data_IF_412760718946
#
_entry.id   IF_412760718946
#
_cell.length_a   1.000
_cell.length_b   1.000
_cell.length_c   1.000
_cell.angle_alpha   90.00
_cell.angle_beta   90.00
_cell.angle_gamma   90.00
#
_symmetry.space_group_name_H-M   'P 1'
#
loop_
_entity.id
_entity.type
_entity.pdbx_description
1 polymer ?
#
# COMPACT_ATOMS: atom_id res chain seq x y z
N UNK A 1 -2.76 -0.23 17.43
CA UNK A 1 -2.58 0.05 16.62
C UNK A 1 -1.01 -0.75 17.39
N UNK A 2 -0.70 -1.46 16.00
CA UNK A 2 0.22 -2.49 15.70
C UNK A 2 1.22 -1.66 14.88
N UNK A 3 2.65 -2.15 15.40
CA UNK A 3 3.89 -0.98 14.95
C UNK A 3 5.17 -2.30 13.74
N UNK A 4 5.65 -1.80 12.92
CA UNK A 4 6.48 -2.61 12.13
C UNK A 4 7.49 -2.10 12.95
N UNK A 5 8.52 -2.98 14.09
CA UNK A 5 9.13 -2.96 14.70
C UNK A 5 10.45 -3.54 13.69
N UNK A 6 11.42 -3.47 13.82
CA UNK A 6 13.09 -3.36 13.01
C UNK A 6 12.86 -5.04 13.18
N UNK A 7 12.83 -5.40 13.94
CA UNK A 7 13.00 -7.14 14.45
C UNK A 7 11.46 -8.06 13.20
N UNK A 8 10.54 -7.27 13.28
CA UNK A 8 9.80 -7.39 12.84
C UNK A 8 10.20 -7.18 10.96
N UNK A 9 10.18 -5.67 10.38
CA UNK A 9 10.92 -5.48 9.38
C UNK A 9 11.67 -6.51 8.88
N UNK A 10 12.93 -6.59 9.65
CA UNK A 10 13.55 -8.07 8.88
C UNK A 10 13.39 -9.13 8.62
N UNK A 11 12.29 -9.77 8.82
CA UNK A 11 11.38 -11.06 8.62
C UNK A 11 10.90 -11.09 7.40
N UNK A 12 10.27 -9.49 7.20
CA UNK A 12 9.29 -9.09 5.95
C UNK A 12 9.93 -8.38 4.76
N UNK A 13 10.75 -8.07 4.68
CA UNK A 13 11.89 -7.24 3.86
C UNK A 13 12.20 -8.09 2.83
N UNK A 14 11.86 -8.82 2.57
CA UNK A 14 12.31 -9.48 1.17
C UNK A 14 10.99 -9.59 0.30
N UNK A 15 9.96 -9.85 1.00
CA UNK A 15 8.70 -9.79 0.60
C UNK A 15 8.04 -8.32 0.30
N UNK A 16 8.73 -7.51 0.92
CA UNK A 16 7.90 -5.86 0.19
C UNK A 16 9.24 -5.48 -0.75
N UNK A 17 10.37 -6.26 -0.84
CA UNK A 17 11.14 -5.90 -1.89
C UNK A 17 11.20 -6.98 -3.05
N UNK A 18 10.51 -8.06 -3.23
CA UNK A 18 9.79 -8.99 -4.23
C UNK A 18 8.79 -7.99 -4.75
N UNK A 19 7.99 -7.27 -3.90
CA UNK A 19 6.37 -6.93 -4.09
C UNK A 19 6.54 -5.65 -5.03
N UNK A 20 7.84 -4.51 -4.31
CA UNK A 20 8.36 -3.68 -4.84
C UNK A 20 8.82 -3.75 -6.30
N UNK A 21 9.53 -4.98 -6.47
CA UNK A 21 9.93 -5.08 -7.97
C UNK A 21 8.97 -5.60 -8.86
N UNK A 22 7.92 -6.35 -8.26
CA UNK A 22 6.82 -6.56 -9.15
C UNK A 22 6.25 -4.89 -9.45
N UNK A 23 6.17 -3.83 -8.91
CA UNK A 23 5.45 -2.94 -9.02
C UNK A 23 5.77 -2.18 -10.38
N UNK A 24 7.35 -2.09 -10.11
CA UNK A 24 8.53 -1.38 -11.10
C UNK A 24 8.52 -2.06 -11.79
N UNK A 25 8.14 -3.58 -12.67
CA UNK A 25 8.23 -4.14 -13.74
C UNK A 25 6.73 -3.89 -14.31
N UNK A 26 5.71 -4.46 -13.67
CA UNK A 26 4.75 -4.66 -14.29
C UNK A 26 3.72 -3.88 -13.74
N UNK A 27 3.96 -2.71 -12.87
CA UNK A 27 2.96 -1.87 -12.66
C UNK A 27 2.05 -2.46 -11.61
N UNK A 28 2.07 -3.88 -11.26
CA UNK A 28 0.97 -3.98 -10.45
C UNK A 28 1.95 -5.23 -9.09
N UNK A 29 1.38 -5.68 -8.25
CA UNK A 29 1.70 -6.85 -7.38
C UNK A 29 0.47 -7.90 -7.10
N UNK A 30 1.22 -8.68 -6.86
CA UNK A 30 -0.09 -10.02 -6.24
C UNK A 30 -0.14 -9.88 -4.38
N UNK A 31 -1.04 -9.04 -4.17
CA UNK A 31 -1.64 -8.17 -2.56
C UNK A 31 -1.64 -9.49 -2.18
N UNK A 32 -2.46 -10.29 -2.72
CA UNK A 32 -2.73 -11.56 -1.82
C UNK A 32 -2.03 -12.71 -1.11
N UNK A 33 -1.09 -12.56 -2.00
CA UNK A 33 -0.04 -13.64 -1.53
C UNK A 33 1.05 -12.47 -0.53
N UNK A 34 1.33 -11.53 -0.91
CA UNK A 34 1.82 -10.73 -0.05
C UNK A 34 1.22 -10.54 1.76
N UNK A 35 -0.26 -10.42 1.28
CA UNK A 35 -0.51 -10.84 2.50
C UNK A 35 -0.12 -12.15 3.51
N UNK A 36 -0.79 -13.10 2.36
CA UNK A 36 -0.22 -14.69 3.42
C UNK A 36 1.50 -14.76 3.92
N UNK A 37 2.29 -14.42 3.28
CA UNK A 37 3.91 -13.87 3.76
C UNK A 37 3.68 -13.59 4.66
N UNK A 38 3.16 -12.15 4.70
CA UNK A 38 3.60 -11.45 5.85
C UNK A 38 2.55 -11.80 6.71
N UNK A 39 1.97 -12.21 7.12
CA UNK A 39 1.19 -12.58 8.30
C UNK A 39 1.53 -14.03 8.89
N UNK A 40 2.06 -15.12 7.76
CA UNK A 40 2.53 -16.09 8.11
C UNK A 40 3.96 -15.91 8.89
N UNK A 41 4.88 -14.72 8.75
CA UNK A 41 6.07 -14.60 8.72
C UNK A 41 5.89 -13.82 9.99
N UNK A 42 4.87 -12.85 10.28
CA UNK A 42 4.57 -12.09 11.41
C UNK A 42 3.96 -12.98 12.31
N UNK A 43 3.48 -14.08 12.00
CA UNK A 43 2.44 -14.76 13.25
C UNK A 43 0.61 -13.37 12.96
N UNK A 44 0.22 -13.11 12.27
CA UNK A 44 -0.74 -11.68 12.75
C UNK A 44 -1.56 -11.98 12.02
N UNK A 45 -2.77 -11.62 12.47
CA UNK A 45 -4.12 -11.88 11.80
C UNK A 45 -4.48 -10.29 11.31
N UNK A 46 -5.44 -10.45 10.30
CA UNK A 46 -5.76 -9.74 9.05
C UNK A 46 -5.78 -8.02 9.93
N UNK A 47 -6.46 -7.40 11.13
CA UNK A 47 -6.44 -6.75 11.75
C UNK A 47 -5.08 -5.30 11.56
N UNK A 48 -4.22 -6.43 12.40
CA UNK A 48 -2.66 -6.22 12.92
C UNK A 48 -2.05 -5.99 11.74
N UNK A 49 -1.95 -6.53 10.87
CA UNK A 49 -1.40 -6.67 9.21
C UNK A 49 -1.98 -4.83 8.78
N UNK A 50 -3.56 -4.82 9.21
CA UNK A 50 -3.56 -3.64 8.57
C UNK A 50 -2.77 -2.07 8.93
N UNK A 51 -2.57 -2.11 10.14
CA UNK A 51 -1.80 -1.34 11.08
C UNK A 51 -0.48 -1.36 10.59
N UNK A 52 0.06 -2.51 10.58
CA UNK A 52 1.59 -2.61 10.17
C UNK A 52 1.14 -1.69 8.58
N UNK A 53 0.46 -1.90 7.78
CA UNK A 53 1.01 -1.49 6.15
C UNK A 53 0.21 0.18 6.46
N UNK A 54 -0.59 0.28 7.73
CA UNK A 54 -0.41 2.00 7.52
C UNK A 54 0.98 2.31 8.39
N UNK A 55 1.58 1.68 9.08
CA UNK A 55 3.16 1.73 10.05
C UNK A 55 4.19 1.82 8.64
N UNK A 56 4.06 1.36 7.61
CA UNK A 56 5.29 1.05 6.52
C UNK A 56 5.12 2.33 5.68
N UNK A 57 3.58 2.70 5.01
CA UNK A 57 3.40 3.78 4.74
C UNK A 57 3.99 5.18 5.15
N UNK A 58 4.05 5.25 6.67
CA UNK A 58 4.43 6.36 7.47
C UNK A 58 6.00 6.27 7.54
N UNK A 59 6.41 5.23 8.21
CA UNK A 59 8.17 5.08 8.33
C UNK A 59 8.63 4.46 7.43
N UNK A 60 8.35 3.97 6.01
CA UNK A 60 9.55 2.96 5.08
C UNK A 60 8.97 3.33 3.77
N UNK A 61 9.48 4.97 3.36
CA UNK A 61 9.06 5.61 2.24
C UNK A 61 9.85 4.61 0.69
N UNK A 62 11.00 3.90 1.09
CA UNK A 62 11.06 2.80 -0.40
C UNK A 62 9.45 1.74 -0.19
N UNK A 63 8.78 1.71 0.48
CA UNK A 63 7.83 0.31 0.33
C UNK A 63 6.61 1.25 0.27
N UNK A 64 6.45 2.61 0.56
CA UNK A 64 4.96 3.06 0.94
C UNK A 64 4.28 2.82 -0.63
N UNK A 65 5.06 2.95 -1.78
CA UNK A 65 3.72 2.65 -3.05
C UNK A 65 3.37 0.99 -2.62
N UNK A 66 3.80 0.16 -2.20
CA UNK A 66 3.65 -1.61 -1.75
C UNK A 66 2.54 -1.16 -1.03
N UNK A 67 2.20 -0.70 0.43
CA UNK A 67 1.10 -0.83 1.01
C UNK A 67 0.38 0.19 0.91
N UNK A 68 0.44 1.45 -0.14
CA UNK A 68 -1.03 1.89 -1.15
C UNK A 68 -1.75 0.67 -1.93
N UNK A 69 -0.74 0.23 -2.86
CA UNK A 69 -1.18 -0.84 -3.44
C UNK A 69 -2.00 -2.02 -2.91
N UNK A 70 -1.43 -2.19 -2.24
CA UNK A 70 -2.53 -3.30 -0.88
C UNK A 70 -3.54 -2.61 -0.21
N UNK A 71 -3.75 -1.76 -0.25
CA UNK A 71 -4.76 -0.80 0.73
C UNK A 71 -5.59 -0.67 0.02
N UNK A 72 -5.12 -0.23 -1.53
CA UNK A 72 -6.43 0.21 -2.59
C UNK A 72 -7.46 -1.49 -2.69
N UNK A 73 -6.53 -2.45 -2.82
CA UNK A 73 -7.17 -3.45 -3.53
C UNK A 73 -7.57 -4.62 -2.56
N UNK A 74 -6.95 -4.52 -1.14
CA UNK A 74 -8.20 -4.74 -0.05
C UNK A 74 -8.88 -4.28 0.30
N UNK A 75 -9.70 -3.10 -0.33
CA UNK A 75 -10.74 -2.24 -0.21
C UNK A 75 -11.12 -2.23 -1.09
N UNK A 76 -11.28 -3.38 -1.85
CA UNK A 76 -12.06 -3.98 -3.07
C UNK A 76 -13.67 -4.17 -2.47
N UNK A 77 -13.94 -4.01 -1.07
CA UNK A 77 -14.91 -5.04 -0.90
C UNK A 77 -15.93 -3.79 -0.28
N UNK A 78 -17.78 -3.84 -0.77
CA UNK A 78 -18.38 -2.68 -0.31
C UNK A 78 -19.06 -2.96 1.21
N UNK A 79 -17.35 -1.66 1.84
CA UNK A 79 -18.05 -1.65 3.23
C UNK A 79 -17.81 0.10 3.26
N UNK A 80 -18.68 1.02 3.81
CA UNK A 80 -18.53 2.57 3.50
C UNK A 80 -17.64 2.86 4.93
N UNK A 81 -16.49 1.66 5.83
CA UNK A 81 -15.64 1.93 6.56
C UNK A 81 -14.36 1.12 6.39
N UNK A 82 -13.39 0.68 5.49
CA UNK A 82 -12.29 0.93 5.60
C UNK A 82 -11.28 1.71 6.29
N UNK A 83 -10.58 1.30 7.13
CA UNK A 83 -9.57 1.80 7.86
C UNK A 83 -8.64 2.69 7.31
N UNK A 84 -8.00 2.09 5.87
CA UNK A 84 -7.30 2.51 5.17
C UNK A 84 -7.81 4.06 3.90
N UNK A 85 -9.37 3.98 4.06
CA UNK A 85 -9.60 5.21 3.01
C UNK A 85 -9.25 6.84 3.35
N UNK A 86 -8.68 6.73 5.16
CA UNK A 86 -8.28 7.94 5.78
C UNK A 86 -6.72 8.11 5.16
N UNK A 87 -5.93 7.24 4.86
CA UNK A 87 -4.91 6.97 4.31
C UNK A 87 -4.64 7.17 2.82
N UNK A 88 -5.28 6.16 2.50
CA UNK A 88 -5.28 6.51 0.94
C UNK A 88 -5.88 8.05 0.53
N UNK A 89 -6.86 8.71 1.10
CA UNK A 89 -7.58 9.72 0.71
C UNK A 89 -5.98 10.72 1.17
N UNK A 90 -5.63 10.86 2.33
CA UNK A 90 -4.44 11.72 2.53
C UNK A 90 -3.12 11.73 1.20
N UNK A 91 -2.94 10.28 0.57
CA UNK A 91 -1.82 10.08 -0.30
C UNK A 91 -2.57 10.63 -1.69
N UNK A 92 -3.32 10.39 -1.96
CA UNK A 92 -4.18 11.17 -3.08
C UNK A 92 -4.21 12.50 -2.73
N UNK A 93 -4.11 13.06 -1.80
CA UNK A 93 -4.43 14.80 -1.88
C UNK A 93 -6.46 14.76 -1.81
N UNK A 94 -6.90 13.69 -1.43
CA UNK A 94 -8.16 13.91 -1.56
C UNK A 94 -8.96 14.21 -0.04
N UNK A 95 -8.32 14.68 0.81
CA UNK A 95 -8.70 15.36 1.86
C UNK A 95 -9.46 16.48 1.36
N UNK A 96 -11.02 16.78 1.78
CA UNK A 96 -11.45 17.61 1.09
C UNK A 96 -12.27 18.12 -0.54
N UNK A 97 -11.81 16.91 -1.19
CA UNK A 97 -12.88 17.22 -2.43
C UNK A 97 -14.04 15.96 -2.52
N UNK A 98 -15.08 16.58 -2.44
CA UNK A 98 -15.96 16.46 -2.78
C UNK A 98 -16.55 16.15 -4.11
N UNK A 99 -15.44 15.44 -5.11
CA UNK A 99 -15.92 15.51 -6.70
C UNK A 99 -16.66 14.12 -6.58
N UNK A 100 -17.43 13.45 -7.59
CA UNK A 100 -18.15 12.66 -8.07
C UNK A 100 -16.88 11.93 -7.81
N UNK A 101 -17.33 10.18 -7.89
CA UNK A 101 -16.85 8.91 -8.25
C UNK A 101 -15.65 9.35 -9.52
N UNK A 102 -15.79 10.16 -10.40
CA UNK A 102 -14.50 9.84 -11.64
C UNK A 102 -13.70 10.69 -11.75
N UNK A 103 -13.94 11.81 -10.86
CA UNK A 103 -12.57 12.77 -10.54
C UNK A 103 -11.95 11.98 -9.47
N UNK A 104 -12.55 11.43 -8.76
CA UNK A 104 -11.69 10.35 -7.34
C UNK A 104 -10.66 9.12 -8.27
N UNK A 105 -11.94 8.68 -9.47
CA UNK A 105 -10.82 7.84 -10.31
C UNK A 105 -10.08 8.25 -11.69
N UNK A 106 -9.99 9.53 -11.26
CA UNK A 106 -8.62 10.08 -12.61
C UNK A 106 -7.44 10.35 -11.90
N UNK A 107 -7.95 11.04 -10.43
CA UNK A 107 -6.90 11.34 -9.40
C UNK A 107 -6.15 10.19 -9.33
N UNK A 108 -6.95 9.07 -8.85
CA UNK A 108 -6.16 7.93 -8.42
C UNK A 108 -4.82 7.41 -9.80
N UNK A 109 -5.75 6.99 -11.01
CA UNK A 109 -5.41 6.79 -12.15
C UNK A 109 -3.74 8.01 -12.32
N UNK A 110 -4.04 9.27 -11.88
CA UNK A 110 -2.96 10.18 -12.64
C UNK A 110 -1.79 9.90 -11.27
N UNK A 111 -2.14 9.86 -10.25
CA UNK A 111 -1.27 9.21 -8.87
C UNK A 111 -0.46 8.05 -8.85
N UNK A 112 -1.20 7.14 -9.86
CA UNK A 112 -0.27 5.88 -9.83
C UNK A 112 0.71 5.67 -10.99
N UNK A 113 0.15 6.74 -12.28
CA UNK A 113 0.64 6.87 -13.54
C UNK A 113 2.29 7.35 -12.85
N UNK A 114 2.04 8.81 -12.23
CA UNK A 114 3.09 9.87 -11.56
C UNK A 114 4.24 8.66 -10.97
N UNK A 115 3.65 8.16 -10.01
CA UNK A 115 4.56 7.43 -8.87
C UNK A 115 5.38 6.39 -9.29
N UNK A 116 4.85 5.38 -10.31
CA UNK A 116 5.37 4.70 -10.94
C UNK A 116 6.26 4.96 -12.29
N UNK A 117 6.20 6.18 -12.87
CA UNK A 117 7.13 6.44 -13.56
C UNK A 117 8.33 7.16 -12.91
N UNK A 118 7.95 7.72 -11.68
CA UNK A 118 8.92 8.06 -10.42
C UNK A 118 9.94 6.90 -10.14
N UNK A 119 9.03 6.14 -9.49
CA UNK A 119 9.69 4.61 -8.85
C UNK A 119 10.61 3.69 -9.63
N UNK A 120 10.56 3.81 -11.53
CA UNK A 120 11.27 2.97 -13.02
C UNK A 120 12.03 4.05 -12.65
N UNK A 121 11.91 5.50 -12.64
CA UNK A 121 13.49 6.31 -13.15
C UNK A 121 14.46 6.22 -11.83
N UNK A 122 14.37 5.80 -10.62
CA UNK A 122 15.05 5.92 -9.53
C UNK A 122 15.67 4.71 -9.54
N UNK A 123 15.00 3.27 -10.04
CA UNK A 123 15.51 2.09 -10.39
C UNK A 123 16.48 1.76 -11.19
N UNK A 124 17.02 2.81 -11.92
CA UNK A 124 17.79 2.66 -13.58
C UNK A 124 19.07 3.72 -13.34
#
# INVERSE_FOLDING_TARGET
MYKLTERRFAKVEQFLEEARSELINDGVLNYNILEREMRDSLNLGFQELKDIMIDIVKRYPRYRLVALYYMQHQNAGMGPVSEFQPTLAKEYGLDGHYGGQGDRDAIKAKFWKDELAELRSDAG
#
